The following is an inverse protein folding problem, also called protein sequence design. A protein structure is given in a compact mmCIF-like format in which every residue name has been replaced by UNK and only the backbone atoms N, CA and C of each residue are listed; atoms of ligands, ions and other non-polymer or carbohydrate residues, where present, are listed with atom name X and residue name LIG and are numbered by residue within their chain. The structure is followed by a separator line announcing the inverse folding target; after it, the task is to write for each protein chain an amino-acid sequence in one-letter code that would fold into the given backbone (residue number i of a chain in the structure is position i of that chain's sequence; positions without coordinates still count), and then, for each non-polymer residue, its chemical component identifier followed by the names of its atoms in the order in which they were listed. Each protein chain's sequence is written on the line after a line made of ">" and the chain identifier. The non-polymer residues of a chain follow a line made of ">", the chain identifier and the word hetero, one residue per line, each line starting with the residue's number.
data_IF_007453607192
#
_entry.id   IF_007453607192
#
_cell.length_a   1.000
_cell.length_b   1.000
_cell.length_c   1.000
_cell.angle_alpha   90.00
_cell.angle_beta   90.00
_cell.angle_gamma   90.00
#
_symmetry.space_group_name_H-M   'P 1'
#
loop_
_entity.id
_entity.type
_entity.pdbx_description
1 polymer ?
#
# COMPACT_ATOMS: atom_id res chain seq x y z
N UNK A 1 -15.12 2.82 13.63
CA UNK A 1 -15.98 3.10 14.72
C UNK A 1 -17.42 2.21 13.91
N UNK A 2 -17.97 1.67 14.73
CA UNK A 2 -19.28 0.75 14.01
C UNK A 2 -20.49 1.36 14.32
N UNK A 3 -20.52 2.59 13.24
CA UNK A 3 -22.46 3.19 14.04
C UNK A 3 -23.11 2.61 13.31
N UNK A 4 -24.48 2.16 13.13
CA UNK A 4 -25.58 1.47 12.37
C UNK A 4 -26.30 2.77 12.28
N UNK A 5 -27.55 2.46 11.42
CA UNK A 5 -28.42 3.40 10.96
C UNK A 5 -28.89 3.31 12.46
N UNK A 6 -29.70 4.77 12.95
CA UNK A 6 -30.60 4.74 13.62
C UNK A 6 -32.15 4.46 13.35
N UNK A 7 -32.71 3.84 14.52
CA UNK A 7 -34.05 3.74 14.43
C UNK A 7 -34.55 4.61 14.64
N UNK A 8 -36.15 4.69 14.29
CA UNK A 8 -37.04 6.09 14.46
C UNK A 8 -36.63 6.57 15.76
N UNK A 9 -36.91 5.80 17.05
CA UNK A 9 -36.75 6.26 18.36
C UNK A 9 -35.32 6.72 18.87
N UNK A 10 -34.53 6.32 17.97
CA UNK A 10 -33.38 6.60 18.54
C UNK A 10 -32.72 7.95 18.15
N UNK A 11 -33.40 8.14 16.74
CA UNK A 11 -33.31 9.42 16.00
C UNK A 11 -34.20 10.88 16.48
N UNK A 12 -35.20 10.43 17.33
CA UNK A 12 -35.94 11.56 17.91
C UNK A 12 -35.10 12.05 19.15
N UNK A 13 -34.94 10.58 20.29
CA UNK A 13 -34.20 10.80 21.21
C UNK A 13 -32.71 11.87 20.71
N UNK A 14 -32.23 11.61 19.60
CA UNK A 14 -30.91 12.46 19.39
C UNK A 14 -31.26 13.90 19.15
N UNK A 15 -32.63 14.10 18.14
CA UNK A 15 -32.65 15.51 18.08
C UNK A 15 -33.05 16.40 19.37
N UNK A 16 -33.74 15.11 19.97
CA UNK A 16 -34.10 16.24 21.78
C UNK A 16 -32.48 16.56 22.66
N UNK A 17 -31.48 15.48 22.30
CA UNK A 17 -30.37 15.90 22.98
C UNK A 17 -29.13 16.25 22.13
N UNK A 18 -29.87 16.67 21.29
CA UNK A 18 -28.90 17.56 20.01
C UNK A 18 -27.93 18.62 20.77
N UNK A 19 -28.73 19.73 21.15
CA UNK A 19 -28.14 20.28 22.03
C UNK A 19 -26.71 20.24 22.74
N UNK A 20 -26.38 18.61 23.39
CA UNK A 20 -25.16 18.33 23.79
C UNK A 20 -23.81 18.87 23.13
N UNK A 21 -24.06 18.54 21.98
CA UNK A 21 -23.09 18.88 20.90
C UNK A 21 -22.67 19.76 21.11
N UNK A 22 -23.34 21.18 20.99
CA UNK A 22 -22.55 22.23 20.83
C UNK A 22 -22.27 22.57 22.77
N UNK A 23 -23.02 22.12 23.35
CA UNK A 23 -22.15 22.30 25.14
C UNK A 23 -21.05 21.63 24.75
N UNK A 24 -20.59 20.43 23.99
CA UNK A 24 -19.29 19.77 24.36
C UNK A 24 -18.24 21.02 23.75
N UNK A 25 -18.46 21.30 22.26
CA UNK A 25 -18.04 21.78 21.98
C UNK A 25 -17.57 23.73 22.30
N UNK A 26 -18.66 24.43 23.05
CA UNK A 26 -18.28 25.26 23.69
C UNK A 26 -17.22 25.01 24.74
N UNK A 27 -18.16 23.90 25.82
CA UNK A 27 -16.56 24.15 27.02
C UNK A 27 -15.93 23.02 26.80
N UNK A 28 -15.48 23.07 25.70
CA UNK A 28 -13.69 22.42 25.15
C UNK A 28 -13.05 23.43 24.18
N UNK A 29 -13.67 24.99 24.00
CA UNK A 29 -12.91 25.73 22.94
C UNK A 29 -13.19 25.60 21.11
N UNK A 30 -13.95 24.43 20.78
CA UNK A 30 -13.37 23.60 19.83
C UNK A 30 -14.35 24.32 18.92
N UNK A 31 -14.04 25.02 17.35
CA UNK A 31 -14.86 25.54 16.52
C UNK A 31 -15.51 24.63 15.71
N UNK A 32 -17.24 24.83 15.99
CA UNK A 32 -18.38 23.92 14.86
C UNK A 32 -17.80 23.20 14.36
N UNK A 33 -17.00 24.46 12.90
CA UNK A 33 -16.53 24.31 11.73
C UNK A 33 -15.90 22.92 10.95
N UNK A 34 -14.76 22.92 12.10
CA UNK A 34 -13.87 21.96 12.02
C UNK A 34 -13.88 20.94 12.88
N UNK A 35 -14.96 20.79 13.94
CA UNK A 35 -14.69 19.50 14.65
C UNK A 35 -16.26 19.14 15.19
N UNK A 36 -17.90 19.58 14.81
CA UNK A 36 -18.90 18.84 14.51
C UNK A 36 -18.80 17.65 13.98
N UNK A 37 -18.49 17.54 12.75
CA UNK A 37 -17.71 16.18 12.04
C UNK A 37 -16.86 15.20 12.76
N UNK A 38 -16.24 15.83 13.22
CA UNK A 38 -15.61 14.72 14.39
C UNK A 38 -16.55 14.17 16.01
N UNK A 39 -16.94 15.00 16.19
CA UNK A 39 -17.59 14.61 17.80
C UNK A 39 -19.06 13.95 17.70
N UNK A 40 -20.00 14.46 16.50
CA UNK A 40 -21.11 13.84 16.10
C UNK A 40 -21.12 12.25 16.07
N UNK A 41 -20.25 11.77 15.62
CA UNK A 41 -20.27 10.38 15.56
C UNK A 41 -20.04 9.54 16.82
N UNK A 42 -19.20 9.83 18.30
CA UNK A 42 -19.42 9.68 18.97
C UNK A 42 -20.77 10.10 19.96
N UNK A 43 -21.80 11.26 19.83
CA UNK A 43 -22.75 11.50 20.37
C UNK A 43 -23.99 10.59 19.98
N UNK A 44 -23.62 10.31 18.53
CA UNK A 44 -24.77 9.22 18.10
C UNK A 44 -24.60 7.58 18.26
N UNK A 45 -22.99 7.57 18.69
CA UNK A 45 -22.73 6.13 19.31
C UNK A 45 -23.23 5.67 20.70
N UNK A 46 -22.96 7.30 21.65
CA UNK A 46 -24.07 7.56 22.63
C UNK A 46 -25.45 6.96 22.60
N UNK A 47 -26.02 7.85 21.76
CA UNK A 47 -27.59 7.93 21.60
C UNK A 47 -28.10 5.84 21.19
N UNK A 48 -27.48 5.22 20.14
CA UNK A 48 -27.42 3.85 20.11
C UNK A 48 -27.46 2.96 21.54
N UNK A 49 -25.84 3.21 21.84
CA UNK A 49 -25.77 2.52 23.57
C UNK A 49 -26.60 2.70 24.40
N UNK A 50 -26.98 4.01 24.51
CA UNK A 50 -27.56 4.26 25.61
C UNK A 50 -29.68 3.89 25.41
N UNK A 51 -29.95 3.94 24.21
CA UNK A 51 -31.04 3.31 23.69
C UNK A 51 -31.19 1.56 24.16
N UNK A 52 -29.88 0.90 23.70
CA UNK A 52 -30.16 -0.38 23.79
C UNK A 52 -29.15 -1.26 25.26
N UNK A 53 -28.87 -0.98 25.58
CA UNK A 53 -27.77 -1.14 26.86
C UNK A 53 -28.42 -0.36 28.65
N UNK A 54 -29.71 -0.91 28.92
CA UNK A 54 -30.44 -0.38 30.30
C UNK A 54 -29.15 -0.47 30.96
N UNK A 55 -28.11 -1.38 31.24
CA UNK A 55 -27.55 -1.17 32.34
C UNK A 55 -26.72 0.49 32.42
N UNK A 56 -26.71 0.73 31.18
CA UNK A 56 -25.89 2.43 30.91
C UNK A 56 -27.00 3.42 31.51
N UNK A 57 -28.66 3.02 31.84
CA UNK A 57 -29.22 4.09 32.71
C UNK A 57 -28.71 4.72 33.74
N UNK A 58 -28.16 3.74 34.57
CA UNK A 58 -27.53 3.99 36.06
C UNK A 58 -26.73 5.52 35.63
N UNK A 59 -26.16 5.98 34.52
CA UNK A 59 -25.32 7.18 33.94
C UNK A 59 -26.74 7.85 33.82
N UNK A 60 -26.33 9.64 34.00
CA UNK A 60 -27.21 10.65 33.22
C UNK A 60 -26.52 10.40 31.23
N UNK A 61 -27.44 10.40 30.60
CA UNK A 61 -26.88 10.47 28.96
C UNK A 61 -25.82 11.44 28.99
N UNK A 62 -26.25 12.65 29.65
CA UNK A 62 -24.98 13.65 29.21
C UNK A 62 -23.55 13.05 29.30
N UNK A 63 -23.58 12.83 30.78
CA UNK A 63 -22.23 11.59 30.87
C UNK A 63 -21.41 10.70 30.19
N UNK A 64 -22.85 9.75 29.26
CA UNK A 64 -22.28 9.05 28.51
C UNK A 64 -21.29 9.56 26.99
N UNK A 65 -22.80 10.85 26.83
CA UNK A 65 -22.45 11.51 25.22
C UNK A 65 -21.24 12.00 25.21
N UNK A 66 -20.86 12.84 26.48
CA UNK A 66 -19.38 13.36 27.13
C UNK A 66 -18.14 12.41 26.87
N UNK A 67 -18.47 11.53 27.70
CA UNK A 67 -17.23 10.78 26.87
C UNK A 67 -17.26 9.72 26.08
N UNK A 68 -18.18 9.83 25.32
CA UNK A 68 -18.18 8.94 23.88
C UNK A 68 -17.69 9.67 22.37
N UNK A 69 -18.14 11.22 22.37
CA UNK A 69 -17.68 12.19 22.10
C UNK A 69 -16.08 12.51 22.30
N UNK A 70 -15.50 12.64 23.44
CA UNK A 70 -14.38 12.99 24.31
C UNK A 70 -13.18 11.74 23.72
N UNK A 71 -14.15 10.40 23.39
CA UNK A 71 -13.09 9.66 23.15
C UNK A 71 -12.98 9.60 21.45
N UNK A 72 -13.78 9.88 20.63
CA UNK A 72 -14.05 10.35 19.05
C UNK A 72 -12.94 11.41 19.06
N UNK A 73 -12.83 12.53 19.69
CA UNK A 73 -11.95 13.56 19.64
C UNK A 73 -10.41 12.95 19.40
N UNK A 74 -10.22 12.51 21.08
CA UNK A 74 -8.95 11.18 21.14
C UNK A 74 -8.34 10.92 19.68
N UNK A 75 -9.50 10.05 19.30
CA UNK A 75 -9.08 9.19 17.80
C UNK A 75 -8.89 10.17 17.08
N UNK A 76 -9.56 11.01 16.57
CA UNK A 76 -9.01 12.06 15.69
C UNK A 76 -8.22 12.47 15.66
N UNK A 77 -7.19 12.81 16.88
CA UNK A 77 -6.12 13.81 17.17
C UNK A 77 -4.77 12.38 16.59
N UNK A 78 -5.16 11.29 17.37
CA UNK A 78 -4.29 10.03 17.11
C UNK A 78 -4.24 10.12 15.81
N UNK A 79 -5.60 9.90 15.04
CA UNK A 79 -5.59 9.75 13.30
C UNK A 79 -4.77 11.07 12.59
N UNK A 80 -4.18 12.44 13.21
CA UNK A 80 -3.62 13.42 13.01
C UNK A 80 -2.40 13.38 13.04
N UNK A 81 -1.66 12.34 14.16
CA UNK A 81 -0.55 12.56 14.93
C UNK A 81 0.17 10.58 14.43
N UNK A 82 -0.42 10.01 13.85
CA UNK A 82 0.23 8.68 13.16
C UNK A 82 1.07 9.20 12.31
N UNK A 83 2.71 8.86 12.63
CA UNK A 83 3.31 8.69 11.15
C UNK A 83 3.27 8.10 9.88
N UNK A 84 2.52 6.72 9.50
CA UNK A 84 2.20 6.27 8.50
C UNK A 84 1.42 7.52 7.48
N UNK A 85 0.49 8.19 8.40
CA UNK A 85 0.10 9.25 8.10
C UNK A 85 0.10 10.60 7.66
N UNK A 86 1.34 10.86 8.36
CA UNK A 86 2.07 12.13 8.38
C UNK A 86 3.56 12.32 7.62
N UNK A 87 3.53 10.78 7.28
CA UNK A 87 4.54 10.50 6.09
C UNK A 87 4.94 11.74 5.07
N UNK A 88 6.67 12.44 5.26
CA UNK A 88 6.66 13.13 4.29
C UNK A 88 6.80 13.12 2.96
N UNK A 89 5.72 13.21 2.11
CA UNK A 89 5.53 13.15 0.70
C UNK A 89 6.35 14.05 -0.01
N UNK A 90 7.13 13.42 -1.11
CA UNK A 90 8.09 13.81 -1.80
C UNK A 90 7.18 14.16 -3.59
N UNK A 91 7.60 14.73 -3.65
CA UNK A 91 7.11 15.03 -5.51
C UNK A 91 7.90 13.69 -6.15
N UNK A 92 7.74 12.87 -6.89
CA UNK A 92 8.46 11.98 -8.11
C UNK A 92 9.62 12.85 -8.70
N UNK A 93 9.03 13.88 -9.14
CA UNK A 93 9.69 15.33 -10.21
C UNK A 93 10.57 16.33 -9.63
N UNK A 94 10.87 15.38 -7.71
CA UNK A 94 11.40 16.33 -7.41
C UNK A 94 13.22 15.99 -7.31
N UNK A 95 14.10 16.46 -6.86
CA UNK A 95 15.63 16.36 -7.09
C UNK A 95 15.58 15.50 -5.36
N UNK A 96 16.87 14.49 -6.03
CA UNK A 96 17.35 13.93 -4.21
C UNK A 96 18.81 14.87 -4.38
N UNK A 97 18.84 15.99 -3.46
CA UNK A 97 19.91 16.65 -3.03
C UNK A 97 20.05 17.79 -3.60
N UNK A 98 21.49 18.01 -3.86
CA UNK A 98 21.55 19.60 -4.71
C UNK A 98 21.37 19.71 -6.37
N UNK A 99 21.98 20.22 -7.10
CA UNK A 99 21.77 20.76 -8.40
C UNK A 99 22.67 19.70 -8.70
N UNK A 100 22.21 18.66 -9.41
CA UNK A 100 22.71 17.60 -10.33
C UNK A 100 22.22 16.07 -9.69
N UNK A 101 21.51 16.20 -8.13
CA UNK A 101 20.98 14.84 -7.49
C UNK A 101 20.13 14.20 -9.06
N UNK A 102 19.41 12.70 -8.72
CA UNK A 102 18.65 12.45 -9.42
C UNK A 102 17.40 12.49 -9.12
N UNK A 103 16.23 12.73 -10.21
CA UNK A 103 14.83 12.93 -9.58
C UNK A 103 14.15 11.57 -8.41
N UNK A 104 12.99 11.59 -7.89
CA UNK A 104 12.48 10.71 -7.07
C UNK A 104 12.00 9.60 -8.19
N UNK A 105 11.81 9.58 -9.05
CA UNK A 105 11.10 8.88 -9.88
C UNK A 105 12.68 7.82 -10.74
N UNK A 106 13.41 8.12 -10.84
CA UNK A 106 14.87 7.78 -11.89
C UNK A 106 15.21 6.58 -10.33
N UNK A 107 15.03 6.82 -9.08
CA UNK A 107 15.59 5.99 -8.07
C UNK A 107 14.38 5.14 -7.80
N UNK A 108 13.08 5.73 -7.20
CA UNK A 108 11.83 4.63 -6.93
C UNK A 108 11.26 4.09 -8.50
N UNK A 109 12.37 3.57 -9.07
CA UNK A 109 12.00 2.68 -10.24
C UNK A 109 10.59 1.17 -10.19
N UNK A 110 9.62 2.26 -10.82
CA UNK A 110 8.77 1.39 -10.88
C UNK A 110 9.10 0.27 -11.94
N UNK A 111 9.72 -1.12 -11.48
CA UNK A 111 10.03 -2.04 -12.55
C UNK A 111 8.78 -2.34 -13.57
N UNK A 112 8.62 -1.61 -14.33
CA UNK A 112 7.66 -2.05 -15.69
C UNK A 112 8.21 -3.25 -16.09
N UNK A 113 7.80 -4.44 -15.72
CA UNK A 113 7.42 -6.20 -16.25
C UNK A 113 7.70 -6.06 -17.63
N UNK A 114 6.89 -5.39 -17.99
CA UNK A 114 7.01 -5.08 -19.86
C UNK A 114 8.26 -4.61 -20.39
N UNK A 115 8.87 -3.50 -19.61
CA UNK A 115 10.10 -2.98 -20.38
C UNK A 115 11.14 -4.53 -19.76
N UNK A 116 10.85 -4.78 -18.61
CA UNK A 116 12.22 -5.76 -18.61
C UNK A 116 11.99 -6.94 -19.33
N UNK A 117 11.25 -7.55 -19.32
CA UNK A 117 10.89 -9.00 -20.44
C UNK A 117 11.53 -8.41 -22.35
N UNK A 118 11.22 -6.94 -22.26
CA UNK A 118 11.63 -6.64 -23.97
C UNK A 118 13.21 -6.39 -23.77
N UNK A 119 13.69 -5.70 -22.54
CA UNK A 119 15.62 -5.45 -22.36
C UNK A 119 15.69 -7.04 -22.17
N UNK A 120 15.24 -8.04 -22.09
CA UNK A 120 15.82 -9.50 -21.96
C UNK A 120 15.76 -10.20 -23.09
N UNK A 121 14.47 -10.13 -23.82
CA UNK A 121 14.31 -10.50 -25.66
C UNK A 121 15.37 -9.50 -26.37
N UNK A 122 15.65 -8.61 -26.15
CA UNK A 122 16.10 -7.63 -26.83
C UNK A 122 17.61 -7.90 -26.83
N UNK A 123 18.34 -8.52 -25.74
CA UNK A 123 19.62 -9.14 -25.23
C UNK A 123 19.58 -10.57 -25.80
N UNK A 124 18.47 -11.49 -25.58
CA UNK A 124 18.69 -12.85 -26.91
C UNK A 124 18.43 -13.09 -27.82
N UNK A 125 17.56 -11.82 -28.19
CA UNK A 125 18.03 -11.29 -29.98
C UNK A 125 19.20 -11.19 -30.44
N UNK A 126 20.21 -10.32 -30.05
CA UNK A 126 21.67 -9.70 -30.06
C UNK A 126 22.30 -10.70 -29.86
N UNK A 127 21.92 -12.23 -29.26
CA UNK A 127 22.81 -13.51 -28.59
C UNK A 127 22.61 -14.30 -29.67
N UNK A 128 21.38 -14.32 -30.60
CA UNK A 128 21.45 -15.17 -32.06
C UNK A 128 21.84 -15.14 -33.21
N UNK A 129 22.68 -13.70 -33.75
CA UNK A 129 23.39 -13.51 -34.42
C UNK A 129 25.03 -13.89 -33.95
N UNK A 130 25.27 -13.71 -32.76
CA UNK A 130 26.65 -14.40 -32.34
C UNK A 130 27.24 -15.46 -31.71
N UNK A 131 26.14 -16.42 -31.35
CA UNK A 131 26.21 -17.75 -30.99
C UNK A 131 25.86 -18.61 -31.92
N UNK A 132 26.17 -19.94 -31.69
CA UNK A 132 25.49 -20.77 -32.41
C UNK A 132 24.26 -21.69 -32.10
N UNK A 133 22.77 -21.82 -32.65
CA UNK A 133 21.95 -22.18 -32.88
C UNK A 133 21.41 -23.12 -31.37
N UNK A 134 22.50 -24.39 -31.21
CA UNK A 134 22.28 -25.21 -30.21
C UNK A 134 22.58 -24.83 -28.61
N UNK A 135 23.43 -23.87 -29.18
CA UNK A 135 23.48 -23.00 -27.15
C UNK A 135 22.78 -21.89 -27.04
N UNK A 136 22.06 -21.12 -27.74
CA UNK A 136 20.99 -20.37 -27.80
C UNK A 136 19.47 -21.15 -27.62
N UNK A 137 19.17 -22.89 -27.95
CA UNK A 137 18.26 -23.52 -27.09
C UNK A 137 18.47 -23.56 -26.02
N UNK A 138 19.65 -24.08 -25.71
CA UNK A 138 19.55 -23.84 -24.50
C UNK A 138 19.71 -22.54 -23.26
N UNK A 139 20.27 -21.97 -23.99
CA UNK A 139 20.27 -20.32 -22.91
C UNK A 139 18.94 -20.06 -22.93
N UNK A 140 17.66 -20.12 -23.94
CA UNK A 140 16.70 -20.21 -24.05
C UNK A 140 15.60 -21.05 -23.23
N UNK A 141 15.95 -21.85 -23.00
CA UNK A 141 15.54 -23.27 -22.09
C UNK A 141 15.90 -22.78 -20.65
N UNK A 142 17.02 -22.29 -20.31
CA UNK A 142 17.31 -21.59 -19.37
C UNK A 142 17.05 -20.14 -18.42
N UNK A 143 16.52 -19.57 -19.25
CA UNK A 143 16.10 -18.09 -18.76
C UNK A 143 14.29 -18.66 -19.26
N UNK A 144 14.06 -19.24 -19.64
CA UNK A 144 12.40 -19.90 -19.36
C UNK A 144 12.10 -20.97 -18.18
N UNK A 145 13.52 -21.38 -17.88
CA UNK A 145 13.62 -22.07 -16.37
C UNK A 145 12.85 -23.21 -16.06
N UNK A 146 13.64 -23.96 -17.27
CA UNK A 146 13.32 -25.51 -17.84
C UNK A 146 14.79 -26.13 -16.96
N UNK A 147 13.94 -27.57 -16.32
CA UNK A 147 15.01 -27.98 -15.88
C UNK A 147 16.28 -29.14 -16.14
N UNK A 148 16.93 -28.91 -15.60
CA UNK A 148 18.58 -29.40 -16.49
C UNK A 148 18.67 -30.93 -17.14
N UNK A 149 17.38 -31.71 -16.68
CA UNK A 149 16.99 -32.83 -17.23
C UNK A 149 16.32 -32.76 -18.33
N UNK A 150 15.40 -31.56 -18.56
CA UNK A 150 14.49 -31.22 -19.88
C UNK A 150 15.73 -30.98 -20.69
N UNK A 151 16.76 -29.96 -20.46
CA UNK A 151 17.37 -29.64 -21.61
C UNK A 151 17.96 -31.14 -22.14
N UNK A 152 18.88 -31.67 -20.78
CA UNK A 152 19.34 -32.71 -21.30
C UNK A 152 18.64 -33.92 -22.14
N UNK A 153 17.64 -34.34 -21.93
CA UNK A 153 16.33 -35.06 -22.78
C UNK A 153 16.53 -34.13 -24.33
N UNK A 154 16.22 -33.22 -24.18
CA UNK A 154 15.91 -32.59 -25.47
C UNK A 154 17.27 -32.18 -26.17
N UNK A 155 17.90 -32.00 -25.85
CA UNK A 155 19.40 -31.67 -26.66
C UNK A 155 20.28 -32.66 -27.16
N UNK A 156 20.04 -34.06 -26.25
CA UNK A 156 20.90 -34.97 -25.96
C UNK A 156 22.35 -34.81 -25.75
N UNK A 157 22.31 -34.07 -24.28
CA UNK A 157 23.44 -33.75 -23.93
C UNK A 157 23.72 -34.21 -22.34
N UNK A 158 24.75 -34.29 -22.36
CA UNK A 158 25.02 -34.55 -20.46
C UNK A 158 25.17 -33.12 -19.81
N UNK A 159 24.78 -33.79 -18.50
CA UNK A 159 24.86 -32.21 -17.89
C UNK A 159 26.25 -31.52 -17.88
N UNK A 160 27.42 -32.05 -17.69
CA UNK A 160 28.27 -31.34 -17.73
C UNK A 160 28.79 -31.03 -18.95
N UNK A 161 28.15 -31.57 -20.26
CA UNK A 161 28.34 -30.51 -21.79
C UNK A 161 27.72 -29.54 -21.94
N UNK A 162 26.42 -29.32 -21.38
CA UNK A 162 25.67 -28.30 -20.68
C UNK A 162 26.60 -27.29 -20.31
N UNK A 163 26.63 -27.57 -19.21
CA UNK A 163 27.98 -26.16 -18.49
C UNK A 163 28.76 -26.02 -19.48
N UNK A 164 29.41 -26.94 -19.78
CA UNK A 164 30.76 -26.31 -20.92
C UNK A 164 30.28 -25.46 -21.64
N UNK A 165 29.16 -25.67 -22.17
CA UNK A 165 27.96 -24.77 -23.67
C UNK A 165 28.05 -23.47 -23.06
N UNK A 166 27.66 -23.47 -21.69
CA UNK A 166 27.06 -22.24 -21.14
C UNK A 166 27.96 -21.69 -20.79
N UNK A 167 29.20 -22.17 -20.13
CA UNK A 167 30.72 -21.70 -19.83
C UNK A 167 31.06 -20.80 -20.64
N UNK A 168 31.34 -21.56 -22.40
CA UNK A 168 31.66 -21.08 -23.61
C UNK A 168 30.80 -19.86 -24.09
N UNK A 169 29.76 -19.81 -23.83
CA UNK A 169 28.88 -18.40 -24.29
C UNK A 169 29.26 -17.01 -23.08
N UNK A 170 29.49 -17.63 -22.08
CA UNK A 170 29.10 -16.72 -21.23
C UNK A 170 30.38 -15.24 -21.92
N UNK A 171 31.37 -15.42 -21.86
CA UNK A 171 32.13 -13.86 -22.73
C UNK A 171 31.21 -13.62 -23.28
N UNK A 172 30.57 -14.12 -24.45
CA UNK A 172 30.03 -13.45 -25.48
C UNK A 172 28.25 -13.17 -25.07
N UNK A 173 27.72 -13.32 -23.65
CA UNK A 173 26.43 -12.65 -23.28
C UNK A 173 27.12 -11.59 -22.46
N UNK A 174 28.50 -11.92 -21.46
CA UNK A 174 28.54 -10.21 -20.83
C UNK A 174 28.86 -9.23 -21.93
N UNK A 175 29.43 -9.63 -23.01
CA UNK A 175 29.78 -8.54 -24.47
C UNK A 175 28.32 -7.60 -24.86
N UNK A 176 27.43 -8.73 -24.91
CA UNK A 176 26.31 -8.42 -25.20
C UNK A 176 25.33 -7.28 -24.40
N UNK A 177 25.48 -7.46 -22.92
CA UNK A 177 25.08 -6.90 -21.56
C UNK A 177 25.54 -5.84 -21.20
N UNK A 178 26.72 -5.80 -21.76
CA UNK A 178 27.52 -4.46 -21.63
C UNK A 178 28.05 -3.14 -22.46
N UNK A 179 27.82 -3.67 -23.85
CA UNK A 179 27.68 -3.04 -25.36
C UNK A 179 28.93 -3.10 -25.57
#
# INVERSE_FOLDING_TARGET
>A
MDIRPLTKEQRRFAEENHHLVFTFLNQKDLPESAFYDVVIFGYLKAVQEYCEVQALHRFKFSTLAFQRMRSSLSNYYKCLSRPKRNAPVVSFSELIGDEGGLYWEEVISRQDELFQRLEAEMCLHALTARLPRREMRIIRMKVRGDRMHDIAKRERMTFRQINQALERCYPTVISVLWG
#
